data_IF_857229108505
#
_entry.id   IF_857229108505
#
_cell.length_a   1.000
_cell.length_b   1.000
_cell.length_c   1.000
_cell.angle_alpha   90.00
_cell.angle_beta   90.00
_cell.angle_gamma   90.00
#
_symmetry.space_group_name_H-M   'P 1'
#
loop_
_entity.id
_entity.type
_entity.pdbx_description
1 polymer ?
#
# COMPACT_ATOMS: atom_id res chain seq x y z
N UNK A 1 20.16 -15.58 -11.24
CA UNK A 1 18.74 -15.28 -10.46
C UNK A 1 17.84 -15.54 -10.74
N UNK A 2 17.14 -16.43 -10.10
CA UNK A 2 15.59 -17.23 -11.19
C UNK A 2 14.88 -16.24 -11.64
N UNK A 3 14.28 -16.08 -13.13
CA UNK A 3 13.74 -15.10 -13.63
C UNK A 3 12.28 -15.08 -13.81
N UNK A 4 11.55 -13.94 -12.42
CA UNK A 4 10.24 -13.76 -12.40
C UNK A 4 9.63 -13.56 -13.62
N UNK A 5 8.48 -14.69 -14.73
CA UNK A 5 8.07 -14.47 -15.83
C UNK A 5 6.95 -13.95 -15.78
N UNK A 6 7.56 -12.74 -16.11
CA UNK A 6 6.35 -11.54 -16.08
C UNK A 6 5.10 -11.41 -16.87
N UNK A 7 4.42 -12.31 -17.29
CA UNK A 7 3.71 -12.11 -18.29
C UNK A 7 2.09 -12.74 -17.92
N UNK A 8 1.94 -12.61 -16.67
CA UNK A 8 0.93 -13.73 -16.13
C UNK A 8 -0.15 -12.81 -15.68
N UNK A 9 0.28 -11.05 -15.10
CA UNK A 9 -0.46 -10.82 -14.42
C UNK A 9 -0.21 -9.23 -14.59
N UNK A 10 -1.61 -8.29 -14.66
CA UNK A 10 -1.21 -7.15 -15.03
C UNK A 10 -0.68 -6.38 -13.97
N UNK A 11 0.39 -5.34 -14.44
CA UNK A 11 0.84 -4.30 -13.99
C UNK A 11 -0.32 -2.97 -14.29
N UNK A 12 0.14 -2.42 -12.99
CA UNK A 12 -0.79 -0.94 -13.51
C UNK A 12 -2.14 -0.53 -12.31
N UNK A 13 -3.00 0.12 -12.69
CA UNK A 13 -3.83 0.42 -11.63
C UNK A 13 -4.83 -0.80 -11.76
N UNK A 14 -5.18 -1.01 -10.53
CA UNK A 14 -6.38 -1.23 -10.00
C UNK A 14 -8.01 -0.99 -10.66
N UNK A 15 -8.79 -1.80 -11.23
CA UNK A 15 -9.51 -1.48 -11.88
C UNK A 15 -10.31 -1.75 -10.56
N UNK A 16 -11.97 -0.95 -10.56
CA UNK A 16 -13.06 -1.07 -9.75
C UNK A 16 -13.24 -2.61 -9.30
N UNK A 17 -13.28 -3.65 -10.57
CA UNK A 17 -14.32 -4.66 -10.36
C UNK A 17 -12.80 -5.88 -9.73
N UNK A 18 -11.28 -5.27 -9.95
CA UNK A 18 -10.23 -5.53 -9.56
C UNK A 18 -9.92 -5.88 -7.97
N UNK A 19 -10.61 -4.46 -7.31
CA UNK A 19 -10.81 -3.83 -6.30
C UNK A 19 -11.66 -4.51 -5.17
N UNK A 20 -13.44 -4.47 -6.02
CA UNK A 20 -14.08 -5.28 -5.38
C UNK A 20 -14.17 -6.27 -5.14
N UNK A 21 -13.34 -7.36 -5.53
CA UNK A 21 -13.43 -8.54 -5.42
C UNK A 21 -12.14 -9.02 -5.18
N UNK A 22 -11.23 -7.73 -4.43
CA UNK A 22 -10.32 -8.15 -3.60
C UNK A 22 -11.20 -7.74 -2.04
N UNK A 23 -12.10 -6.86 -1.86
CA UNK A 23 -13.05 -6.23 -0.80
C UNK A 23 -13.16 -7.60 -0.32
N UNK A 24 -14.11 -8.34 -1.01
CA UNK A 24 -15.89 -9.51 -0.79
C UNK A 24 -14.11 -10.44 -0.33
N UNK A 25 -13.31 -11.13 -1.18
CA UNK A 25 -12.07 -11.82 -0.58
C UNK A 25 -11.89 -11.64 0.99
N UNK A 26 -11.29 -10.57 1.43
CA UNK A 26 -10.57 -10.17 2.53
C UNK A 26 -11.58 -9.96 3.47
N UNK A 27 -13.36 -9.72 3.11
CA UNK A 27 -13.95 -9.57 3.92
C UNK A 27 -14.35 -10.66 4.64
N UNK A 28 -14.71 -11.71 3.61
CA UNK A 28 -15.14 -12.94 3.91
C UNK A 28 -13.91 -14.35 4.34
N UNK A 29 -12.62 -13.95 4.27
CA UNK A 29 -11.68 -14.81 4.81
C UNK A 29 -10.26 -14.05 5.45
N UNK A 30 -10.63 -13.23 5.50
CA UNK A 30 -9.27 -12.24 6.24
C UNK A 30 -8.35 -11.89 5.36
N UNK A 31 -7.37 -10.82 5.48
CA UNK A 31 -5.89 -10.27 5.13
C UNK A 31 -5.01 -10.95 5.32
N UNK A 32 -4.80 -12.74 5.41
CA UNK A 32 -3.86 -13.58 5.55
C UNK A 32 -3.66 -14.21 5.09
N UNK A 33 -4.49 -14.92 3.50
CA UNK A 33 -3.97 -15.57 2.69
C UNK A 33 -3.99 -14.59 0.99
N UNK A 34 -2.71 -14.35 0.52
CA UNK A 34 -2.72 -13.27 -0.11
C UNK A 34 -2.42 -14.30 -2.10
N UNK A 35 -2.23 -15.09 -1.75
CA UNK A 35 -2.02 -16.03 -2.67
C UNK A 35 -3.37 -16.67 -2.88
N UNK A 36 -4.06 -17.37 -2.26
CA UNK A 36 -5.61 -16.91 -2.45
C UNK A 36 -6.56 -16.01 -2.55
N UNK A 37 -5.98 -14.76 -2.33
CA UNK A 37 -7.02 -13.90 -3.24
C UNK A 37 -6.16 -13.55 -4.56
N UNK A 38 -5.10 -13.67 -4.51
CA UNK A 38 -4.53 -13.22 -6.10
C UNK A 38 -5.58 -14.41 -7.20
N UNK A 39 -6.09 -15.28 -7.21
CA UNK A 39 -6.49 -16.69 -7.63
C UNK A 39 -8.08 -16.40 -7.41
N UNK A 40 -8.46 -15.34 -6.34
CA UNK A 40 -10.08 -14.93 -6.48
C UNK A 40 -10.41 -13.49 -7.76
N UNK A 41 -9.00 -12.97 -7.74
CA UNK A 41 -8.91 -11.65 -8.58
C UNK A 41 -8.83 -11.95 -10.10
N UNK A 42 -7.97 -13.39 -10.33
CA UNK A 42 -7.44 -13.71 -11.56
C UNK A 42 -6.65 -12.92 -12.00
N UNK A 43 -6.62 -11.80 -12.08
CA UNK A 43 -5.29 -10.68 -12.63
C UNK A 43 -4.50 -10.29 -12.42
N UNK A 44 -4.30 -10.15 -11.03
CA UNK A 44 -3.29 -9.89 -9.96
C UNK A 44 -2.63 -10.90 -9.38
N UNK A 45 -1.03 -11.00 -8.73
CA UNK A 45 -0.12 -11.53 -8.66
C UNK A 45 -0.85 -11.34 -6.64
N UNK A 46 -0.24 -12.20 -5.63
CA UNK A 46 -0.08 -12.33 -4.01
C UNK A 46 0.05 -10.66 -3.47
N UNK A 47 1.27 -10.33 -3.89
CA UNK A 47 1.87 -9.43 -3.57
C UNK A 47 1.38 -7.95 -4.11
N UNK A 48 0.81 -7.45 -5.24
CA UNK A 48 0.08 -6.93 -5.97
C UNK A 48 -1.16 -6.63 -5.13
N UNK A 49 -1.92 -8.06 -4.78
CA UNK A 49 -3.31 -8.01 -3.64
C UNK A 49 -2.82 -7.03 -2.54
N UNK A 50 -1.47 -7.71 -1.84
CA UNK A 50 -1.53 -7.69 -0.51
C UNK A 50 -1.12 -5.86 -0.16
N UNK A 51 -0.20 -5.41 -1.22
CA UNK A 51 0.26 -3.82 -1.34
C UNK A 51 -1.30 -2.99 -1.44
N UNK A 52 -2.04 -3.11 -2.17
CA UNK A 52 -3.48 -2.67 -2.35
C UNK A 52 -4.04 -2.62 -1.64
N UNK A 53 -4.43 -4.17 -0.74
CA UNK A 53 -4.86 -3.93 0.69
C UNK A 53 -4.22 -2.77 1.28
N UNK A 54 -3.23 -3.09 1.90
CA UNK A 54 -2.59 -2.57 3.01
C UNK A 54 -2.06 -0.99 2.68
N UNK A 55 -2.32 -0.58 1.81
CA UNK A 55 -1.59 1.01 1.36
C UNK A 55 -3.28 1.79 0.85
N UNK A 56 -4.16 0.65 0.55
CA UNK A 56 -5.63 1.90 0.30
C UNK A 56 -6.77 1.31 0.58
N UNK A 57 -7.24 0.41 0.81
CA UNK A 57 -8.18 -0.98 1.17
C UNK A 57 -8.71 -1.17 2.32
N UNK A 58 -7.29 -0.87 3.07
CA UNK A 58 -7.88 -1.42 4.40
C UNK A 58 -8.70 -0.23 5.60
N UNK A 59 -9.43 -0.46 5.80
CA UNK A 59 -10.07 0.35 7.09
C UNK A 59 -8.74 1.06 7.89
N UNK A 60 -8.92 2.65 8.27
CA UNK A 60 -7.89 3.15 8.75
C UNK A 60 -6.67 3.70 8.18
N UNK A 61 -6.40 3.50 6.87
CA UNK A 61 -5.61 3.60 5.83
C UNK A 61 -6.21 5.18 5.73
N UNK A 62 -5.74 5.99 5.44
CA UNK A 62 -5.96 7.46 5.26
C UNK A 62 -5.71 8.18 3.99
N UNK A 63 -6.41 8.65 3.45
CA UNK A 63 -5.98 8.64 1.56
C UNK A 63 -6.19 10.34 1.04
N UNK A 64 -6.70 11.19 2.47
CA UNK A 64 -6.89 12.33 1.95
C UNK A 64 -4.85 13.34 1.67
N UNK A 65 -5.58 14.60 0.94
CA UNK A 65 -3.83 14.93 0.99
C UNK A 65 -3.26 15.21 2.49
N UNK A 66 -1.85 15.22 2.25
CA UNK A 66 -1.08 15.49 3.44
C UNK A 66 -1.20 17.26 3.85
N UNK A 67 -1.48 17.50 5.11
CA UNK A 67 -1.55 18.76 5.64
C UNK A 67 -0.17 19.82 6.23
N UNK A 68 0.14 21.04 5.81
CA UNK A 68 1.56 21.71 5.99
C UNK A 68 2.34 20.82 7.54
N UNK A 69 1.46 20.59 8.34
CA UNK A 69 1.92 19.98 9.82
C UNK A 69 2.38 18.55 9.63
N UNK A 70 2.24 17.56 8.43
CA UNK A 70 2.35 16.19 8.49
C UNK A 70 3.56 16.19 7.33
N UNK A 71 3.08 17.26 6.74
CA UNK A 71 4.51 17.45 5.20
C UNK A 71 5.67 17.88 6.37
N UNK A 72 6.15 19.09 7.14
CA UNK A 72 7.08 19.76 7.79
C UNK A 72 7.51 18.46 8.83
N UNK A 73 6.63 17.42 9.60
CA UNK A 73 7.09 16.16 10.26
C UNK A 73 7.50 15.55 9.68
N UNK A 74 6.96 15.03 8.17
CA UNK A 74 7.69 13.70 7.38
C UNK A 74 9.09 14.57 7.28
N UNK A 75 9.43 15.75 6.89
CA UNK A 75 10.26 16.28 6.43
C UNK A 75 12.06 16.35 7.22
N UNK A 76 11.41 16.94 8.74
CA UNK A 76 12.36 16.72 9.30
C UNK A 76 12.86 15.26 10.30
N UNK A 77 11.97 14.25 9.82
CA UNK A 77 11.95 12.89 10.30
C UNK A 77 13.24 12.27 9.20
N UNK A 78 12.77 12.42 7.78
CA UNK A 78 13.88 12.24 6.87
C UNK A 78 14.92 12.22 6.96
N UNK A 79 15.45 13.61 6.98
CA UNK A 79 16.24 14.83 7.44
C UNK A 79 17.03 14.37 8.48
N UNK A 80 16.66 13.96 9.87
CA UNK A 80 17.30 13.16 10.89
C UNK A 80 17.87 11.87 10.39
N UNK A 81 17.89 11.16 9.40
CA UNK A 81 18.50 10.46 8.63
C UNK A 81 18.12 8.93 9.15
N UNK A 82 17.69 8.73 10.52
CA UNK A 82 17.47 7.82 11.65
C UNK A 82 16.37 6.32 11.82
N UNK A 83 15.65 6.97 10.91
CA UNK A 83 14.35 6.56 10.80
C UNK A 83 14.03 6.00 9.07
N UNK A 84 13.59 4.65 9.28
CA UNK A 84 12.60 3.95 8.15
C UNK A 84 11.29 4.22 8.37
N UNK A 85 10.57 3.80 6.92
CA UNK A 85 9.24 4.56 6.52
C UNK A 85 8.35 4.23 7.41
N UNK A 86 8.51 3.28 7.87
CA UNK A 86 7.61 2.49 8.60
C UNK A 86 7.28 3.09 10.19
N UNK A 87 8.63 3.08 10.62
CA UNK A 87 8.61 4.43 11.77
C UNK A 87 8.49 5.63 11.87
N UNK A 88 8.54 6.09 10.30
CA UNK A 88 8.31 7.20 9.95
C UNK A 88 6.76 7.71 10.00
N UNK A 89 5.90 6.36 9.40
CA UNK A 89 4.80 6.91 9.37
C UNK A 89 3.92 6.12 10.70
N UNK A 90 4.80 5.50 11.55
CA UNK A 90 4.11 5.62 12.69
C UNK A 90 4.06 6.70 13.76
N UNK A 91 5.26 7.86 13.81
CA UNK A 91 5.36 8.96 14.15
C UNK A 91 3.98 9.85 13.63
N UNK A 92 4.29 10.09 12.21
CA UNK A 92 3.20 10.95 11.72
C UNK A 92 1.39 10.49 11.79
N UNK A 93 1.38 9.29 12.29
CA UNK A 93 0.52 8.36 12.83
C UNK A 93 -0.92 8.93 11.62
N UNK A 94 -2.20 9.02 12.33
CA UNK A 94 -3.71 9.69 11.33
C UNK A 94 -3.62 8.70 9.82
N UNK A 95 -3.44 7.20 10.20
CA UNK A 95 -3.37 6.41 9.01
C UNK A 95 -2.54 6.96 8.05
N UNK A 96 -1.23 7.48 8.09
CA UNK A 96 -0.54 6.94 7.00
C UNK A 96 0.15 5.59 6.59
N UNK A 97 0.12 5.46 6.00
CA UNK A 97 0.69 4.11 5.17
C UNK A 97 2.44 4.54 5.14
N UNK A 98 3.81 3.47 5.34
CA UNK A 98 4.82 4.21 5.01
C UNK A 98 5.21 4.16 3.16
N UNK A 99 4.24 3.91 2.35
CA UNK A 99 4.35 3.90 1.12
C UNK A 99 3.89 5.49 1.03
N UNK A 100 2.41 6.02 1.33
CA UNK A 100 1.87 7.29 1.03
C UNK A 100 3.21 8.36 1.82
N UNK A 101 3.99 8.10 2.76
CA UNK A 101 5.13 8.74 3.18
C UNK A 101 5.98 8.74 2.03
N UNK A 102 6.60 7.61 1.77
CA UNK A 102 7.49 7.51 0.95
C UNK A 102 7.14 8.10 -0.56
N UNK A 103 5.69 8.13 -1.06
CA UNK A 103 5.09 8.87 -2.70
C UNK A 103 5.48 10.41 -2.02
N UNK A 104 5.56 10.74 -1.08
CA UNK A 104 5.67 12.44 -0.89
C UNK A 104 6.87 12.72 -0.91
N UNK A 105 8.16 12.09 -0.75
CA UNK A 105 9.33 12.55 0.04
C UNK A 105 9.96 12.72 -1.07
N UNK A 106 9.86 11.94 -2.53
CA UNK A 106 10.39 11.36 -3.46
C UNK A 106 10.48 12.67 -4.83
N UNK A 107 10.19 13.04 -5.03
CA UNK A 107 9.29 14.26 -5.79
C UNK A 107 9.58 15.71 -5.69
N UNK A 108 10.68 15.72 -5.05
CA UNK A 108 11.21 17.67 -4.41
C UNK A 108 12.59 17.32 -5.31
#
# INVERSE_FOLDING_TARGET
MPKYNNRKYKLGIFKVEETEKLKKFVEKNGGKNWKRASYHVGTRDAKQCRERWCNHLMPGVNKSRFTPEEDNLVTSLVLSGSMGWYAIAERVGNGRTANSIKTIGIDA
#
